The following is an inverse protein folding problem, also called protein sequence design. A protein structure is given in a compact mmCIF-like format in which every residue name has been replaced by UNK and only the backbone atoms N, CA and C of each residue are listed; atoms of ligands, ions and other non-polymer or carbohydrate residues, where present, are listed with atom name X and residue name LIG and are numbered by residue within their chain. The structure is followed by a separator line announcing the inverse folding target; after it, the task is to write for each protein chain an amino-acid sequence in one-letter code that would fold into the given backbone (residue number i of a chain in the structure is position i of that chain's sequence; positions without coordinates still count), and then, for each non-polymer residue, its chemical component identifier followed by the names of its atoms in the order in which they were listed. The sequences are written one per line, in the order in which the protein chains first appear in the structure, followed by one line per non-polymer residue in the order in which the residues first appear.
data_IF_281961798489
#
_entry.id   IF_281961798489
#
_cell.length_a   1.000
_cell.length_b   1.000
_cell.length_c   1.000
_cell.angle_alpha   90.00
_cell.angle_beta   90.00
_cell.angle_gamma   90.00
#
_symmetry.space_group_name_H-M   'P 1'
#
loop_
_entity.id
_entity.type
_entity.pdbx_description
1 polymer ?
#
# COMPACT_ATOMS: atom_id res chain seq x y z
N UNK A 1 -7.62 -35.01 -15.66
CA UNK A 1 -7.43 -33.38 -15.84
C UNK A 1 -7.66 -32.96 -17.13
N UNK A 2 -7.99 -33.63 -18.29
CA UNK A 2 -9.03 -32.73 -19.29
C UNK A 2 -10.49 -32.56 -18.62
N UNK A 3 -11.00 -33.88 -18.36
CA UNK A 3 -12.71 -33.83 -17.50
C UNK A 3 -12.75 -32.79 -17.00
N UNK A 4 -11.70 -32.38 -15.78
CA UNK A 4 -11.62 -31.25 -14.94
C UNK A 4 -11.89 -30.70 -15.48
N UNK A 5 -11.48 -29.68 -16.38
CA UNK A 5 -10.92 -28.59 -16.83
C UNK A 5 -12.57 -28.41 -17.80
N UNK A 6 -12.69 -29.15 -18.59
CA UNK A 6 -14.21 -29.46 -18.96
C UNK A 6 -15.30 -29.14 -17.88
N UNK A 7 -15.10 -29.94 -16.81
CA UNK A 7 -16.16 -29.60 -15.72
C UNK A 7 -16.26 -28.44 -15.50
N UNK A 8 -15.01 -27.40 -14.75
CA UNK A 8 -15.36 -25.65 -14.89
C UNK A 8 -15.36 -25.22 -16.17
N UNK A 9 -15.00 -25.42 -16.98
CA UNK A 9 -15.92 -24.72 -17.97
C UNK A 9 -17.36 -24.58 -18.09
N UNK A 10 -18.21 -26.66 -17.51
CA UNK A 10 -19.39 -26.53 -17.57
C UNK A 10 -20.16 -25.46 -16.60
N UNK A 11 -19.54 -25.62 -15.41
CA UNK A 11 -19.83 -24.93 -13.79
C UNK A 11 -19.92 -23.40 -14.66
N UNK A 12 -18.55 -23.16 -15.14
CA UNK A 12 -18.45 -21.67 -15.79
C UNK A 12 -19.69 -21.15 -16.45
N UNK A 13 -20.34 -21.76 -17.59
CA UNK A 13 -21.39 -21.55 -18.33
C UNK A 13 -22.81 -21.47 -17.63
N UNK A 14 -22.85 -22.31 -16.34
CA UNK A 14 -23.91 -22.25 -15.68
C UNK A 14 -24.35 -20.91 -14.49
N UNK A 15 -22.76 -20.48 -14.48
CA UNK A 15 -22.55 -19.48 -13.56
C UNK A 15 -22.98 -18.25 -14.22
N UNK A 16 -22.37 -18.11 -15.57
CA UNK A 16 -22.63 -17.03 -16.42
C UNK A 16 -24.24 -16.60 -16.34
N UNK A 17 -25.12 -17.39 -16.06
CA UNK A 17 -26.38 -17.04 -15.77
C UNK A 17 -27.16 -16.07 -14.76
N UNK A 18 -26.11 -16.06 -13.51
CA UNK A 18 -26.29 -15.12 -12.16
C UNK A 18 -25.30 -13.97 -12.28
N UNK A 19 -24.54 -13.83 -11.25
CA UNK A 19 -23.19 -12.89 -11.24
C UNK A 19 -21.91 -13.74 -11.60
N UNK A 20 -21.47 -12.81 -12.82
CA UNK A 20 -20.26 -13.20 -13.67
C UNK A 20 -18.83 -13.54 -12.66
N UNK A 21 -19.20 -12.59 -11.07
CA UNK A 21 -17.96 -13.07 -10.15
C UNK A 21 -17.75 -14.93 -9.67
N UNK A 22 -18.53 -15.48 -9.86
CA UNK A 22 -18.36 -17.19 -9.83
C UNK A 22 -17.51 -17.70 -10.98
N UNK A 23 -18.55 -16.90 -12.43
CA UNK A 23 -17.82 -17.82 -13.47
C UNK A 23 -16.50 -17.48 -13.73
N UNK A 24 -15.47 -16.25 -13.67
CA UNK A 24 -14.49 -15.95 -13.32
C UNK A 24 -13.62 -16.65 -12.59
N UNK A 25 -14.15 -16.68 -11.83
CA UNK A 25 -13.25 -18.03 -11.00
C UNK A 25 -12.93 -19.46 -11.26
N UNK A 26 -14.24 -19.93 -12.02
CA UNK A 26 -14.46 -21.10 -12.57
C UNK A 26 -13.86 -21.56 -13.88
N UNK A 27 -13.61 -20.30 -14.88
CA UNK A 27 -12.50 -20.02 -15.89
C UNK A 27 -11.53 -20.12 -15.62
N UNK A 28 -10.85 -19.55 -14.53
CA UNK A 28 -9.54 -19.30 -14.06
C UNK A 28 -9.17 -21.10 -13.39
N UNK A 29 -9.95 -21.55 -12.90
CA UNK A 29 -9.84 -23.23 -12.77
C UNK A 29 -9.76 -24.31 -13.87
N UNK A 30 -10.14 -23.70 -14.86
CA UNK A 30 -10.15 -24.47 -16.30
C UNK A 30 -8.97 -23.67 -16.84
N UNK A 31 -8.51 -22.57 -17.01
CA UNK A 31 -7.54 -21.93 -17.50
C UNK A 31 -6.30 -22.91 -16.74
N UNK A 32 -5.73 -22.86 -15.50
CA UNK A 32 -4.78 -23.65 -14.79
C UNK A 32 -5.03 -24.65 -15.26
N UNK A 33 -6.00 -25.71 -15.45
CA UNK A 33 -6.29 -27.30 -16.04
C UNK A 33 -5.80 -27.36 -17.38
N UNK A 34 -6.14 -26.69 -18.33
CA UNK A 34 -5.34 -26.58 -19.78
C UNK A 34 -3.75 -26.13 -19.68
N UNK A 35 -3.33 -25.17 -18.69
CA UNK A 35 -2.12 -24.61 -18.98
C UNK A 35 -1.00 -26.01 -18.66
N UNK A 36 -1.53 -26.44 -17.44
CA UNK A 36 -1.03 -28.08 -17.11
C UNK A 36 -0.99 -29.19 -18.31
N UNK A 37 -2.12 -28.86 -19.43
CA UNK A 37 -2.05 -30.00 -20.80
C UNK A 37 -1.38 -29.16 -21.57
N UNK A 38 -0.88 -28.31 -21.58
CA UNK A 38 -0.26 -27.21 -22.45
C UNK A 38 -1.15 -27.15 -23.80
N UNK A 39 -2.38 -27.09 -23.71
CA UNK A 39 -3.58 -27.03 -24.53
C UNK A 39 -3.74 -25.47 -24.85
N UNK A 40 -2.71 -24.83 -25.84
CA UNK A 40 -2.46 -23.73 -26.10
C UNK A 40 -3.92 -22.86 -26.46
N UNK A 41 -5.01 -23.61 -27.42
CA UNK A 41 -5.53 -23.18 -28.19
C UNK A 41 -6.95 -23.11 -26.93
N UNK A 42 -7.32 -23.88 -26.23
CA UNK A 42 -8.22 -23.44 -25.15
C UNK A 42 -7.89 -22.61 -24.08
N UNK A 43 -6.47 -22.33 -23.68
CA UNK A 43 -6.05 -21.12 -23.03
C UNK A 43 -6.30 -19.86 -23.56
N UNK A 44 -6.32 -19.63 -24.92
CA UNK A 44 -6.21 -18.55 -25.52
C UNK A 44 -7.83 -18.38 -25.67
N UNK A 45 -8.53 -19.39 -26.02
CA UNK A 45 -10.40 -19.25 -26.20
C UNK A 45 -10.54 -18.92 -24.70
N UNK A 46 -10.08 -19.34 -23.53
CA UNK A 46 -10.99 -18.98 -22.17
C UNK A 46 -10.02 -17.96 -21.81
N UNK A 47 -8.92 -17.34 -21.76
CA UNK A 47 -8.95 -15.92 -21.78
C UNK A 47 -9.32 -14.65 -22.08
N UNK A 48 -9.91 -14.78 -23.71
CA UNK A 48 -10.69 -14.14 -24.26
C UNK A 48 -11.82 -14.07 -23.33
N UNK A 49 -12.57 -14.86 -23.07
CA UNK A 49 -13.72 -15.09 -22.35
C UNK A 49 -13.41 -14.80 -21.20
N UNK A 50 -12.63 -15.22 -19.93
CA UNK A 50 -11.89 -14.25 -18.96
C UNK A 50 -11.85 -12.64 -18.90
N UNK A 51 -11.40 -11.99 -20.26
CA UNK A 51 -11.34 -10.83 -19.99
C UNK A 51 -13.00 -9.89 -20.38
N UNK A 52 -13.50 -10.89 -21.28
CA UNK A 52 -15.60 -10.58 -21.53
C UNK A 52 -16.15 -10.68 -20.14
N UNK A 53 -16.11 -11.95 -18.97
CA UNK A 53 -16.71 -12.04 -17.82
C UNK A 53 -16.38 -11.15 -16.82
N UNK A 54 -15.19 -10.42 -16.78
CA UNK A 54 -14.66 -9.57 -16.01
C UNK A 54 -15.18 -8.34 -16.52
N UNK A 55 -15.35 -7.81 -17.79
CA UNK A 55 -16.01 -6.35 -18.12
C UNK A 55 -17.46 -6.65 -17.96
N UNK A 56 -18.20 -7.63 -17.87
CA UNK A 56 -19.52 -7.90 -17.46
C UNK A 56 -19.61 -8.34 -15.62
N UNK A 57 -18.52 -8.30 -15.42
CA UNK A 57 -19.01 -8.46 -13.68
C UNK A 57 -20.08 -7.07 -12.70
N UNK A 58 -21.05 -7.52 -12.01
CA UNK A 58 -21.64 -6.44 -11.46
C UNK A 58 -21.45 -6.50 -10.06
N UNK A 59 -20.83 -5.38 -9.49
CA UNK A 59 -20.62 -5.44 -8.07
C UNK A 59 -21.64 -4.04 -7.35
N UNK A 60 -22.41 -4.59 -6.09
CA UNK A 60 -23.11 -3.71 -5.61
C UNK A 60 -22.11 -3.22 -4.70
N UNK A 61 -22.65 -1.87 -4.70
CA UNK A 61 -21.67 -0.01 -4.35
C UNK A 61 -23.07 -0.41 -2.67
N UNK A 62 -22.53 -0.03 -1.44
CA UNK A 62 -22.94 0.47 -0.55
C UNK A 62 -21.78 1.74 0.05
N UNK A 63 -22.66 3.19 0.17
CA UNK A 63 -21.97 4.27 0.30
C UNK A 63 -22.94 4.92 1.61
N UNK A 64 -22.38 5.54 3.02
CA UNK A 64 -23.02 6.17 3.66
C UNK A 64 -21.80 7.56 3.97
N UNK A 65 -22.70 8.32 4.33
CA UNK A 65 -22.07 9.81 4.82
C UNK A 65 -21.86 10.08 5.98
N UNK A 66 -20.88 10.31 6.57
CA UNK A 66 -20.55 10.41 8.14
C UNK A 66 -19.98 11.88 8.01
N UNK A 67 -20.80 12.75 9.19
CA UNK A 67 -20.74 13.62 9.61
C UNK A 67 -19.00 13.94 10.52
N UNK A 68 -17.92 14.30 9.93
CA UNK A 68 -17.01 14.45 10.59
C UNK A 68 -16.87 16.20 11.21
N UNK A 69 -17.31 16.98 10.91
CA UNK A 69 -17.56 18.56 11.39
C UNK A 69 -16.60 18.62 12.82
N UNK A 70 -17.27 17.92 13.56
CA UNK A 70 -16.68 18.10 15.25
C UNK A 70 -15.46 17.75 15.35
N UNK A 71 -15.12 16.26 14.91
CA UNK A 71 -14.03 15.75 14.78
C UNK A 71 -13.07 16.68 14.17
N UNK A 72 -12.94 16.99 12.99
CA UNK A 72 -12.28 17.94 12.12
C UNK A 72 -11.89 19.17 13.14
N UNK A 73 -12.80 19.65 13.77
CA UNK A 73 -12.73 20.67 14.83
C UNK A 73 -11.63 20.57 16.40
N UNK A 74 -11.97 19.19 16.71
CA UNK A 74 -10.84 18.57 17.51
C UNK A 74 -9.52 18.39 17.13
N UNK A 75 -9.76 17.76 15.76
CA UNK A 75 -8.05 17.71 15.20
C UNK A 75 -6.93 19.28 15.01
N UNK A 76 -7.79 20.39 14.53
CA UNK A 76 -7.99 21.87 14.40
C UNK A 76 -7.25 22.18 15.84
N UNK A 77 -8.14 21.92 16.90
CA UNK A 77 -7.81 22.75 18.80
C UNK A 77 -6.27 21.77 18.72
N UNK A 78 -5.78 20.19 18.13
CA UNK A 78 -4.86 19.45 18.25
C UNK A 78 -3.77 19.95 17.71
N UNK A 79 -4.03 20.73 16.38
CA UNK A 79 -2.53 21.03 15.35
C UNK A 79 -2.39 22.09 16.12
N UNK A 80 -3.15 23.21 16.78
CA UNK A 80 -2.54 24.22 16.76
C UNK A 80 -1.75 24.36 18.05
N UNK A 81 -1.94 23.20 19.16
CA UNK A 81 -1.64 23.22 20.39
C UNK A 81 0.52 22.77 19.69
N UNK A 82 0.11 21.74 18.84
CA UNK A 82 1.35 20.91 18.75
C UNK A 82 2.16 22.13 17.77
N UNK A 83 1.54 23.01 17.07
CA UNK A 83 2.06 24.14 16.44
C UNK A 83 2.46 25.34 17.12
N UNK A 84 2.32 25.27 18.33
CA UNK A 84 3.23 25.72 19.30
C UNK A 84 4.27 25.82 19.80
N UNK A 85 5.04 24.83 19.30
CA UNK A 85 6.54 24.43 19.59
C UNK A 85 6.94 24.86 18.58
N UNK A 86 8.63 24.25 18.86
CA UNK A 86 9.85 24.58 17.65
C UNK A 86 9.32 23.87 16.63
N UNK A 87 9.97 24.13 15.14
CA UNK A 87 9.94 23.09 14.20
C UNK A 87 10.14 22.12 14.49
N UNK A 88 11.40 21.54 15.12
CA UNK A 88 12.19 20.43 15.18
C UNK A 88 11.38 19.62 16.23
N UNK A 89 10.86 20.19 17.32
CA UNK A 89 9.60 19.41 18.04
C UNK A 89 8.54 18.61 17.10
N UNK A 90 8.13 19.31 16.49
CA UNK A 90 7.10 19.62 15.43
C UNK A 90 7.17 18.29 14.50
N UNK A 91 8.35 18.26 14.06
CA UNK A 91 8.78 16.99 12.79
C UNK A 91 9.29 15.94 13.67
N UNK A 92 9.58 16.21 15.09
CA UNK A 92 9.53 15.28 16.43
C UNK A 92 8.12 14.02 16.36
N UNK A 93 7.23 15.21 16.64
CA UNK A 93 6.02 14.74 16.75
C UNK A 93 5.44 13.60 15.47
N UNK A 94 5.46 14.59 14.51
CA UNK A 94 5.12 13.63 12.92
C UNK A 94 5.88 12.49 12.94
N UNK A 95 7.27 12.16 13.61
CA UNK A 95 8.45 11.65 13.12
C UNK A 95 7.81 9.42 13.76
N UNK A 96 7.63 10.11 15.51
CA UNK A 96 8.09 9.48 16.85
C UNK A 96 6.55 9.44 17.49
N UNK A 97 5.85 10.08 16.81
CA UNK A 97 4.65 10.08 17.67
C UNK A 97 3.47 8.81 17.50
N UNK A 98 3.52 8.12 18.28
CA UNK A 98 3.27 6.47 17.78
C UNK A 98 1.43 6.55 17.75
N UNK A 99 0.64 7.46 18.32
CA UNK A 99 -0.19 7.79 18.41
C UNK A 99 -1.17 8.54 17.07
N UNK A 100 -0.42 9.23 16.20
CA UNK A 100 -0.71 9.42 15.26
C UNK A 100 -0.74 8.53 13.86
N UNK A 101 -0.81 7.04 14.05
CA UNK A 101 -1.03 5.76 13.22
C UNK A 101 -1.87 5.29 14.29
N UNK A 102 -2.95 4.35 13.75
CA UNK A 102 -3.43 3.38 14.32
C UNK A 102 -2.83 2.17 15.42
N UNK A 103 -3.01 2.03 16.17
CA UNK A 103 -2.29 0.65 16.78
C UNK A 103 -2.97 -0.60 16.33
N UNK A 104 -1.98 -1.73 16.06
CA UNK A 104 -2.23 -2.82 15.75
C UNK A 104 -3.49 -3.61 17.09
N UNK A 105 -2.50 -3.67 18.12
CA UNK A 105 -3.18 -3.74 19.28
C UNK A 105 -5.11 -3.29 19.70
N UNK A 106 -4.93 -2.21 19.20
CA UNK A 106 -6.44 -1.83 19.30
C UNK A 106 -7.45 -1.88 18.23
N UNK A 107 -6.64 -1.88 17.37
CA UNK A 107 -7.39 -2.31 16.30
C UNK A 107 -7.85 -3.80 15.90
N UNK A 108 -6.85 -5.00 16.01
CA UNK A 108 -7.06 -6.14 16.90
C UNK A 108 -8.40 -6.71 17.66
N UNK A 109 -8.29 -5.90 18.85
CA UNK A 109 -9.30 -5.83 20.09
C UNK A 109 -10.46 -5.46 19.33
N UNK A 110 -11.04 -4.57 18.33
CA UNK A 110 -11.93 -3.97 18.14
C UNK A 110 -12.88 -5.52 16.70
N UNK A 111 -11.74 -6.06 16.29
CA UNK A 111 -11.92 -6.90 14.87
C UNK A 111 -12.57 -8.02 15.94
N UNK A 112 -11.85 -8.21 17.14
CA UNK A 112 -12.29 -9.72 17.93
C UNK A 112 -13.64 -9.09 18.50
N UNK A 113 -13.98 -8.02 19.25
CA UNK A 113 -15.21 -7.78 19.41
C UNK A 113 -16.08 -7.60 18.55
N UNK A 114 -15.91 -7.16 17.38
CA UNK A 114 -16.78 -7.32 16.12
C UNK A 114 -17.31 -8.93 15.62
N UNK A 115 -16.25 -9.66 15.51
CA UNK A 115 -16.01 -11.18 14.92
C UNK A 115 -17.04 -11.81 15.87
N UNK A 116 -16.97 -11.13 17.37
CA UNK A 116 -18.07 -11.97 18.46
C UNK A 116 -19.33 -11.43 18.63
N UNK A 117 -19.78 -10.16 18.14
CA UNK A 117 -21.07 -9.65 17.60
C UNK A 117 -21.47 -9.56 16.41
N UNK A 118 -21.15 -10.20 15.45
CA UNK A 118 -21.47 -9.89 14.37
C UNK A 118 -21.24 -11.22 13.47
N UNK A 119 -21.32 -12.85 13.66
CA UNK A 119 -19.87 -13.73 13.80
C UNK A 119 -20.73 -14.27 12.09
N UNK A 120 -22.25 -14.00 11.41
CA UNK A 120 -22.37 -13.91 10.11
C UNK A 120 -21.54 -13.34 9.40
N UNK A 121 -21.17 -12.23 9.62
CA UNK A 121 -19.83 -11.27 8.66
C UNK A 121 -18.62 -11.97 8.44
N UNK A 122 -18.37 -12.96 8.90
CA UNK A 122 -17.35 -13.86 9.20
C UNK A 122 -16.83 -15.05 8.53
N UNK A 123 -18.75 -15.63 8.50
CA UNK A 123 -18.56 -17.22 8.17
C UNK A 123 -18.00 -17.20 6.59
N UNK A 124 -18.20 -16.40 5.57
CA UNK A 124 -17.85 -16.65 3.99
C UNK A 124 -16.36 -16.49 4.01
N UNK A 125 -15.65 -17.33 3.05
CA UNK A 125 -14.19 -16.52 2.66
C UNK A 125 -14.66 -14.92 1.67
N UNK A 126 -13.46 -14.56 1.46
CA UNK A 126 -13.68 -13.51 0.90
C UNK A 126 -12.35 -13.10 -0.18
N UNK A 127 -12.65 -12.34 -0.86
CA UNK A 127 -11.52 -11.91 -2.15
C UNK A 127 -11.18 -10.68 -2.27
N UNK A 128 -10.64 -9.82 -2.18
CA UNK A 128 -10.55 -8.68 -3.06
C UNK A 128 -9.77 -8.54 -3.81
N UNK A 129 -10.33 -7.91 -5.09
CA UNK A 129 -10.42 -7.60 -6.30
C UNK A 129 -9.62 -6.25 -6.45
N UNK A 130 -8.82 -6.03 -7.44
CA UNK A 130 -7.76 -4.63 -7.90
C UNK A 130 -8.76 -3.79 -8.62
N UNK A 131 -8.17 -2.31 -9.19
CA UNK A 131 -9.46 -1.44 -9.81
C UNK A 131 -9.79 -2.34 -10.59
N UNK A 132 -9.36 -3.10 -11.40
CA UNK A 132 -9.41 -3.98 -12.93
C UNK A 132 -10.26 -5.15 -12.82
N UNK A 133 -10.45 -5.60 -11.51
CA UNK A 133 -11.15 -6.77 -11.31
C UNK A 133 -10.41 -8.33 -11.26
N UNK A 134 -9.03 -7.77 -11.22
CA UNK A 134 -8.37 -9.13 -10.70
C UNK A 134 -8.38 -9.54 -9.12
N UNK A 135 -8.56 -10.73 -8.81
CA UNK A 135 -8.19 -10.93 -7.42
C UNK A 135 -7.18 -10.88 -6.96
N UNK A 136 -6.70 -10.43 -6.20
CA UNK A 136 -5.60 -9.52 -5.61
C UNK A 136 -5.21 -10.42 -4.37
N UNK A 137 -5.83 -10.97 -3.71
CA UNK A 137 -5.80 -11.44 -2.51
C UNK A 137 -6.95 -12.44 -2.01
N UNK A 138 -6.81 -13.75 -1.35
CA UNK A 138 -7.90 -14.18 -0.92
C UNK A 138 -7.76 -14.64 0.90
N UNK A 139 -8.94 -14.75 1.45
CA UNK A 139 -9.04 -14.61 2.85
C UNK A 139 -9.74 -15.60 3.41
N UNK A 140 -9.47 -17.10 3.74
CA UNK A 140 -10.03 -18.35 3.28
C UNK A 140 -9.71 -19.05 5.08
N UNK A 141 -8.93 -18.65 5.39
CA UNK A 141 -8.89 -19.68 6.79
C UNK A 141 -8.96 -19.00 8.09
N UNK A 142 -9.34 -18.67 9.47
CA UNK A 142 -9.45 -18.09 10.80
C UNK A 142 -8.59 -16.57 10.11
N UNK A 143 -7.38 -17.53 10.49
CA UNK A 143 -6.31 -16.07 10.57
C UNK A 143 -6.03 -15.12 9.30
N UNK A 144 -6.07 -15.89 8.39
CA UNK A 144 -6.51 -14.80 7.13
C UNK A 144 -7.64 -13.98 7.31
N UNK A 145 -8.63 -14.53 7.64
CA UNK A 145 -10.25 -13.92 7.77
C UNK A 145 -10.01 -12.98 8.85
N UNK A 146 -9.34 -13.09 9.72
CA UNK A 146 -8.65 -12.09 11.21
C UNK A 146 -7.94 -11.10 10.80
N UNK A 147 -6.73 -11.06 9.86
CA UNK A 147 -5.72 -10.32 9.24
C UNK A 147 -6.74 -9.37 8.21
N UNK A 148 -7.71 -10.32 7.69
CA UNK A 148 -8.28 -8.98 6.28
C UNK A 148 -9.41 -8.26 7.21
N UNK A 149 -9.93 -8.79 8.38
CA UNK A 149 -10.84 -7.96 9.01
C UNK A 149 -10.12 -6.45 10.07
N UNK A 150 -8.73 -6.64 10.18
CA UNK A 150 -7.65 -5.90 10.56
C UNK A 150 -7.50 -4.99 9.71
N UNK A 151 -6.83 -5.28 8.08
CA UNK A 151 -6.62 -4.04 7.30
C UNK A 151 -7.94 -3.25 7.27
N UNK A 152 -9.36 -3.97 7.21
CA UNK A 152 -10.26 -2.93 6.90
C UNK A 152 -10.61 -1.90 7.97
N UNK A 153 -10.88 -2.49 9.14
CA UNK A 153 -11.00 -1.69 10.31
C UNK A 153 -9.76 -0.73 10.79
N UNK A 154 -8.64 -1.11 10.51
CA UNK A 154 -7.01 0.22 10.34
C UNK A 154 -7.75 1.07 8.56
N UNK A 155 -8.17 0.58 7.94
CA UNK A 155 -8.27 1.81 6.68
C UNK A 155 -9.48 3.28 7.33
N UNK A 156 -10.52 2.31 7.90
CA UNK A 156 -11.20 3.23 8.14
C UNK A 156 -11.02 3.61 9.74
N UNK A 157 -10.19 3.37 10.57
CA UNK A 157 -9.64 4.08 11.52
C UNK A 157 -8.76 5.29 10.87
N UNK A 158 -7.66 4.61 9.96
CA UNK A 158 -7.05 5.93 9.35
C UNK A 158 -7.77 6.98 8.64
N UNK A 159 -8.78 6.46 7.44
CA UNK A 159 -9.42 7.63 6.60
C UNK A 159 -10.29 8.32 7.59
N UNK A 160 -11.14 7.89 8.68
CA UNK A 160 -12.10 8.84 9.90
C UNK A 160 -11.06 9.85 10.29
N UNK A 161 -10.25 8.85 11.22
CA UNK A 161 -9.89 9.92 12.34
C UNK A 161 -8.42 10.12 11.98
N UNK A 162 -7.35 9.36 11.58
CA UNK A 162 -5.58 9.76 12.04
C UNK A 162 -5.42 10.65 10.48
N UNK A 163 -5.49 10.22 9.20
CA UNK A 163 -5.36 11.28 8.40
C UNK A 163 -5.46 12.62 8.53
N UNK A 164 -6.91 13.09 8.78
CA UNK A 164 -7.33 14.74 9.19
C UNK A 164 -6.45 15.23 10.43
N UNK A 165 -6.08 14.51 11.22
CA UNK A 165 -5.12 14.79 11.95
C UNK A 165 -3.86 15.54 11.41
N UNK A 166 -3.48 14.47 11.08
CA UNK A 166 -1.86 14.57 10.22
C UNK A 166 -2.16 15.61 9.37
N UNK A 167 -2.87 15.63 8.25
CA UNK A 167 -2.83 16.93 7.79
C UNK A 167 -3.29 18.16 8.13
N UNK A 168 -4.27 18.52 9.22
CA UNK A 168 -4.20 19.47 10.35
C UNK A 168 -2.90 20.07 10.65
N UNK A 169 -2.33 18.93 11.12
CA UNK A 169 -0.79 19.20 11.75
C UNK A 169 -0.17 20.06 10.48
N UNK A 170 0.17 19.42 9.55
CA UNK A 170 0.49 19.68 7.99
C UNK A 170 0.20 21.23 7.68
N UNK A 171 -0.57 21.67 7.94
CA UNK A 171 -1.04 22.15 7.09
C UNK A 171 -1.34 23.50 8.06
N UNK A 172 -1.26 23.44 9.31
CA UNK A 172 -1.35 24.70 10.44
C UNK A 172 0.71 24.96 10.67
N UNK A 173 1.45 23.68 10.46
CA UNK A 173 2.67 24.18 10.55
C UNK A 173 3.36 24.67 9.02
N UNK A 174 3.25 24.55 8.16
CA UNK A 174 2.97 25.15 6.81
C UNK A 174 2.73 26.52 6.66
N UNK A 175 1.18 26.88 7.17
CA UNK A 175 1.01 28.11 7.31
C UNK A 175 1.65 29.12 8.39
N UNK A 176 1.67 28.67 9.48
CA UNK A 176 3.06 29.41 10.51
C UNK A 176 4.53 29.34 10.06
N UNK A 177 4.64 28.81 8.90
CA UNK A 177 5.92 29.05 8.54
C UNK A 177 7.15 28.43 9.03
N UNK A 178 6.73 27.23 10.53
CA UNK A 178 6.93 26.54 11.01
C UNK A 178 7.45 25.35 10.62
N UNK A 179 7.33 24.61 9.43
CA UNK A 179 7.62 23.44 8.51
C UNK A 179 7.79 23.95 7.17
N UNK A 180 8.73 23.90 6.66
CA UNK A 180 8.77 24.25 5.01
C UNK A 180 10.06 23.50 4.77
N UNK A 181 10.42 23.04 3.49
CA UNK A 181 11.42 21.90 3.07
C UNK A 181 12.57 22.07 3.55
N UNK A 182 12.68 23.28 3.59
CA UNK A 182 14.55 23.67 4.16
C UNK A 182 14.68 23.58 5.87
N UNK A 183 13.65 23.30 6.22
CA UNK A 183 13.38 23.07 7.79
C UNK A 183 13.16 21.33 7.68
N UNK A 184 12.83 20.34 6.85
CA UNK A 184 12.60 19.17 6.62
C UNK A 184 13.44 19.09 6.08
N UNK A 185 14.36 19.10 5.01
CA UNK A 185 15.90 18.67 4.42
C UNK A 185 16.70 18.97 6.04
N UNK A 186 16.92 19.81 6.45
CA UNK A 186 18.10 19.98 7.35
C UNK A 186 17.64 19.19 8.85
N UNK A 187 16.22 19.33 8.82
CA UNK A 187 15.95 18.11 10.01
C UNK A 187 16.77 16.87 9.81
N UNK A 188 16.13 15.99 8.23
CA UNK A 188 16.19 14.92 8.01
C UNK A 188 17.99 14.62 7.76
N UNK A 189 18.77 15.68 7.28
CA UNK A 189 20.40 15.38 7.45
C UNK A 189 20.78 15.26 8.73
N UNK A 190 20.44 15.55 9.66
CA UNK A 190 20.63 15.75 10.63
C UNK A 190 20.53 14.42 11.92
N UNK A 191 19.32 14.35 11.54
CA UNK A 191 18.47 13.11 12.67
C UNK A 191 18.39 11.70 11.80
N UNK A 192 18.82 11.75 10.51
CA UNK A 192 18.68 10.54 9.48
C UNK A 192 19.93 9.94 8.82
N UNK A 193 20.00 8.35 8.40
CA UNK A 193 21.07 8.51 7.39
C UNK A 193 20.86 8.98 5.42
N UNK A 194 19.58 9.59 5.84
CA UNK A 194 19.17 10.15 4.22
C UNK A 194 20.45 11.14 3.99
N UNK A 195 21.69 11.82 4.44
CA UNK A 195 22.08 12.90 4.27
C UNK A 195 23.86 12.21 4.28
N UNK A 196 23.53 10.73 4.24
CA UNK A 196 24.83 9.85 4.40
C UNK A 196 25.23 9.92 3.34
N UNK A 197 26.54 9.42 1.76
CA UNK A 197 27.05 8.97 0.84
C UNK A 197 27.07 7.40 0.86
N UNK A 198 26.24 6.79 0.03
CA UNK A 198 26.12 5.31 0.00
C UNK A 198 27.43 5.14 -1.72
N UNK A 199 27.91 4.07 -1.66
CA UNK A 199 28.85 3.41 -2.95
C UNK A 199 27.95 2.43 -3.19
N UNK A 200 27.73 1.94 -4.54
CA UNK A 200 27.70 0.83 -5.13
C UNK A 200 28.88 0.51 -6.65
N UNK A 201 29.29 -0.32 -6.55
CA UNK A 201 30.10 -0.81 -7.27
C UNK A 201 29.46 -1.05 -8.66
N UNK A 202 29.36 -1.05 -9.51
CA UNK A 202 28.91 -1.14 -10.79
C UNK A 202 28.98 -2.72 -11.51
N UNK A 203 28.68 -3.48 -12.20
CA UNK A 203 29.41 -4.47 -13.04
C UNK A 203 30.66 -4.23 -13.52
N UNK A 204 30.18 -2.73 -14.24
CA UNK A 204 31.56 -2.49 -15.03
C UNK A 204 33.01 -1.93 -14.16
N UNK A 205 32.62 -2.16 -12.92
CA UNK A 205 33.83 -1.56 -11.86
C UNK A 205 33.60 0.18 -11.71
N UNK A 206 32.50 0.99 -12.36
CA UNK A 206 32.59 2.21 -11.81
C UNK A 206 31.72 2.01 -10.10
N UNK A 207 31.83 3.34 -9.96
CA UNK A 207 31.93 3.69 -8.40
C UNK A 207 30.86 4.49 -8.29
N UNK A 208 29.23 4.36 -8.16
CA UNK A 208 28.33 5.49 -8.05
C UNK A 208 28.37 5.57 -6.65
N UNK A 209 28.26 7.12 -6.42
CA UNK A 209 28.56 7.27 -5.09
C UNK A 209 27.17 7.98 -5.03
N UNK A 210 25.90 8.25 -4.37
CA UNK A 210 24.55 9.13 -4.29
C UNK A 210 24.38 9.30 -2.43
N UNK A 211 23.49 10.08 -1.83
CA UNK A 211 22.43 10.02 -1.02
C UNK A 211 21.01 10.15 -1.27
N UNK A 212 20.52 9.52 -0.24
CA UNK A 212 18.85 9.79 -0.25
C UNK A 212 18.07 11.08 0.04
N UNK A 213 18.88 11.61 0.67
CA UNK A 213 18.34 13.03 0.91
C UNK A 213 18.19 13.93 -1.06
N UNK A 214 19.87 13.75 -1.27
CA UNK A 214 19.58 14.71 -2.93
C UNK A 214 18.05 13.39 -3.34
N UNK A 215 18.00 12.08 -3.33
CA UNK A 215 16.93 11.66 -4.43
C UNK A 215 15.47 12.07 -3.62
N UNK A 216 15.25 12.23 -2.81
CA UNK A 216 13.96 12.51 -2.23
C UNK A 216 13.16 13.95 -2.33
N UNK A 217 14.54 14.75 -2.54
CA UNK A 217 14.37 16.19 -2.29
C UNK A 217 13.94 16.79 -3.52
N UNK A 218 13.92 16.57 -4.55
CA UNK A 218 13.15 17.45 -5.81
C UNK A 218 11.45 16.66 -5.42
N UNK A 219 11.00 15.51 -4.79
CA UNK A 219 9.46 15.67 -4.98
C UNK A 219 8.92 15.90 -3.31
N UNK A 220 9.71 16.35 -2.64
CA UNK A 220 9.57 17.19 -1.69
C UNK A 220 9.58 18.77 -2.02
N UNK A 221 10.54 19.14 -2.46
CA UNK A 221 10.85 20.35 -3.10
C UNK A 221 9.19 20.72 -3.96
N UNK A 222 8.48 19.67 -4.58
CA UNK A 222 7.08 19.81 -5.03
C UNK A 222 6.10 19.79 -4.38
N UNK A 223 6.40 18.99 -3.56
CA UNK A 223 4.83 19.12 -2.49
C UNK A 223 4.59 20.31 -1.59
N UNK A 224 5.88 20.82 -0.92
CA UNK A 224 5.98 21.82 -0.63
C UNK A 224 5.50 23.20 -1.94
N UNK A 225 5.90 23.28 -2.82
CA UNK A 225 5.76 24.51 -3.37
C UNK A 225 4.31 23.97 -4.12
N UNK A 226 3.45 23.22 -4.27
CA UNK A 226 2.01 22.72 -4.23
C UNK A 226 1.17 23.30 -2.90
N UNK A 227 1.55 23.27 -2.11
CA UNK A 227 1.14 23.53 -0.86
C UNK A 227 1.11 25.25 -0.75
N UNK A 228 2.49 25.78 -1.00
CA UNK A 228 2.40 27.18 -0.95
C UNK A 228 1.57 27.85 -1.81
N UNK A 229 1.35 27.37 -3.40
CA UNK A 229 0.57 27.86 -4.11
C UNK A 229 -1.12 28.11 -3.64
N UNK A 230 -1.19 26.63 -3.31
CA UNK A 230 -2.52 26.89 -2.46
C UNK A 230 -2.69 27.61 -1.38
N UNK A 231 -2.13 27.82 -0.50
CA UNK A 231 -1.99 28.71 0.69
C UNK A 231 -2.38 30.32 0.48
N UNK A 232 -1.51 30.79 -0.32
CA UNK A 232 -1.69 31.66 -1.42
C UNK A 232 -3.21 32.07 -2.28
N UNK A 233 -3.38 30.99 -2.76
CA UNK A 233 -4.81 30.96 -3.93
C UNK A 233 -5.65 29.81 -3.50
N UNK A 234 -6.49 30.00 -2.56
CA UNK A 234 -7.47 28.52 -2.04
C UNK A 234 -8.11 28.17 -2.89
N UNK A 235 -8.46 28.50 -4.06
CA UNK A 235 -9.41 28.34 -5.41
C UNK A 235 -8.57 27.19 -6.27
N UNK A 236 -7.26 26.84 -6.20
CA UNK A 236 -6.47 26.19 -6.86
C UNK A 236 -6.03 24.95 -6.24
N UNK A 237 -6.31 23.80 -6.69
CA UNK A 237 -6.37 22.76 -5.76
C UNK A 237 -4.93 22.21 -6.09
N UNK A 238 -3.92 21.44 -4.94
CA UNK A 238 -2.87 21.14 -5.12
C UNK A 238 -2.46 19.68 -6.26
N UNK A 239 -1.40 19.86 -7.17
CA UNK A 239 -1.43 18.70 -7.83
C UNK A 239 -0.32 17.99 -7.21
N UNK A 240 -0.54 17.15 -6.28
CA UNK A 240 0.24 16.23 -5.64
C UNK A 240 0.83 14.81 -6.43
N UNK A 241 0.19 14.44 -7.78
CA UNK A 241 0.40 13.15 -8.54
C UNK A 241 2.12 13.08 -8.48
N UNK A 242 2.97 14.38 -8.86
CA UNK A 242 4.43 14.30 -9.19
C UNK A 242 4.86 13.72 -7.74
N UNK A 243 4.95 14.36 -6.71
CA UNK A 243 5.71 14.32 -5.66
C UNK A 243 5.09 12.57 -4.89
N UNK A 244 3.71 12.16 -4.88
CA UNK A 244 3.23 10.58 -4.68
C UNK A 244 3.71 9.77 -5.18
N UNK A 245 4.14 9.76 -6.62
CA UNK A 245 4.43 8.84 -7.73
C UNK A 245 5.97 8.65 -7.18
N UNK A 246 6.54 9.88 -7.19
CA UNK A 246 8.26 9.74 -6.75
C UNK A 246 8.47 9.44 -5.62
N UNK A 247 7.74 9.51 -4.60
CA UNK A 247 8.02 8.92 -3.14
C UNK A 247 7.88 7.73 -3.06
N UNK A 248 6.69 7.45 -3.88
CA UNK A 248 6.27 6.12 -3.55
C UNK A 248 7.22 4.95 -4.20
N UNK A 249 8.02 5.34 -5.28
CA UNK A 249 9.02 4.33 -5.75
C UNK A 249 10.27 4.49 -4.61
N UNK A 250 10.45 5.92 -4.29
CA UNK A 250 11.25 6.54 -3.12
C UNK A 250 11.27 5.21 -1.92
N UNK A 251 10.30 4.67 -1.64
CA UNK A 251 10.34 4.17 -0.61
C UNK A 251 11.00 2.56 -0.60
N UNK A 252 10.37 2.10 -2.03
CA UNK A 252 11.10 0.62 -2.39
C UNK A 252 12.69 0.33 -2.68
N UNK A 253 13.12 1.63 -3.00
CA UNK A 253 14.83 1.58 -3.39
C UNK A 253 15.36 1.98 -1.74
N UNK A 254 14.36 2.88 -0.66
CA UNK A 254 15.48 3.01 0.79
C UNK A 254 14.72 1.84 1.39
N UNK A 255 14.51 1.01 1.26
CA UNK A 255 14.09 -0.56 1.73
C UNK A 255 14.70 -1.39 0.84
N UNK A 256 15.60 -1.06 -0.11
CA UNK A 256 16.03 -1.95 -0.73
C UNK A 256 17.50 -2.12 -0.42
N UNK A 257 17.94 -0.93 -0.10
CA UNK A 257 19.57 -0.29 0.13
C UNK A 257 19.52 -0.79 1.90
N UNK A 258 18.22 -0.65 2.79
CA UNK A 258 18.15 -1.45 3.66
C UNK A 258 19.18 -2.43 4.19
N UNK A 259 18.28 -3.18 3.32
CA UNK A 259 18.41 -5.02 2.71
C UNK A 259 19.77 -5.05 2.20
N UNK A 260 20.36 -4.01 1.48
CA UNK A 260 21.85 -4.36 1.00
C UNK A 260 22.78 -4.43 1.69
N UNK A 261 22.42 -3.38 2.56
CA UNK A 261 23.43 -2.87 3.62
C UNK A 261 23.35 -3.76 4.65
N UNK A 262 22.52 -4.38 5.14
CA UNK A 262 22.22 -5.76 6.22
C UNK A 262 22.58 -6.60 5.36
N UNK A 263 23.36 -6.97 4.26
CA UNK A 263 24.33 -8.03 3.20
C UNK A 263 22.70 -9.04 3.03
N UNK A 264 21.29 -8.54 2.90
CA UNK A 264 20.15 -9.31 3.00
C UNK A 264 20.07 -9.47 1.05
N UNK A 265 19.76 -10.32 0.21
CA UNK A 265 19.80 -10.83 -1.23
C UNK A 265 18.32 -9.99 -1.42
N UNK A 266 18.19 -8.62 -2.35
CA UNK A 266 17.29 -7.97 -2.80
C UNK A 266 16.92 -8.26 -4.11
N UNK A 267 17.08 -9.82 -4.62
CA UNK A 267 16.61 -10.57 -5.56
C UNK A 267 16.38 -11.78 -5.74
N UNK A 268 15.60 -12.47 -6.21
CA UNK A 268 15.42 -13.86 -6.28
C UNK A 268 15.73 -14.55 -7.88
N UNK A 269 15.90 -15.67 -7.53
CA UNK A 269 16.46 -16.30 -9.04
C UNK A 269 15.10 -16.98 -9.58
N UNK A 270 14.67 -17.19 -10.86
CA UNK A 270 13.72 -17.78 -11.37
C UNK A 270 14.17 -17.56 -13.06
N UNK A 271 13.01 -19.15 -13.86
CA UNK A 271 13.25 -19.21 -15.49
C UNK A 271 13.09 -18.40 -16.12
N UNK A 272 13.38 -17.90 -17.11
CA UNK A 272 12.88 -17.08 -18.79
C UNK A 272 11.57 -18.14 -19.11
N UNK A 273 11.03 -17.48 -20.55
CA UNK A 273 10.41 -18.29 -21.14
C UNK A 273 11.34 -19.71 -21.97
N UNK A 274 12.47 -19.63 -21.96
CA UNK A 274 13.44 -20.76 -22.58
C UNK A 274 14.33 -22.05 -21.36
N UNK A 275 13.51 -21.81 -19.78
CA UNK A 275 14.40 -22.41 -19.38
C UNK A 275 15.45 -21.82 -18.55
N UNK A 276 16.13 -21.03 -18.61
CA UNK A 276 17.01 -20.04 -18.26
C UNK A 276 17.07 -19.67 -17.02
N UNK A 277 17.97 -19.65 -16.04
CA UNK A 277 18.29 -19.00 -15.20
C UNK A 277 18.38 -17.36 -14.97
N UNK A 278 17.43 -16.45 -14.74
CA UNK A 278 17.26 -14.91 -14.84
C UNK A 278 17.38 -14.49 -12.96
N UNK A 279 17.86 -13.40 -13.21
CA UNK A 279 17.44 -12.70 -11.53
C UNK A 279 16.43 -11.82 -11.79
N UNK A 280 15.55 -11.61 -10.26
CA UNK A 280 14.47 -10.86 -10.73
C UNK A 280 14.97 -10.14 -9.31
N UNK A 281 14.93 -8.48 -9.49
CA UNK A 281 14.12 -7.76 -7.89
C UNK A 281 12.87 -8.08 -7.36
N UNK A 282 13.48 -8.00 -5.98
CA UNK A 282 12.07 -8.55 -4.93
C UNK A 282 11.19 -6.84 -5.20
N UNK A 283 9.90 -7.04 -5.32
CA UNK A 283 9.45 -5.56 -4.90
C UNK A 283 9.21 -5.43 -4.10
N UNK A 284 8.69 -4.26 -3.46
CA UNK A 284 8.10 -3.44 -2.37
C UNK A 284 7.96 -4.20 -0.91
N UNK A 285 6.66 -5.29 -1.33
CA UNK A 285 5.81 -6.13 -1.10
C UNK A 285 6.72 -7.52 -0.53
N UNK A 286 7.57 -8.04 -1.35
CA UNK A 286 8.56 -9.42 -0.73
C UNK A 286 9.70 -8.64 -0.16
N UNK A 287 9.65 -7.26 -0.19
CA UNK A 287 10.78 -6.84 0.60
C UNK A 287 10.63 -6.24 2.07
N UNK A 288 9.41 -6.37 2.33
CA UNK A 288 8.45 -5.96 3.55
C UNK A 288 8.45 -7.09 4.56
N UNK A 289 8.56 -8.28 3.69
CA UNK A 289 8.91 -9.70 4.36
C UNK A 289 9.74 -10.30 4.60
N UNK A 290 10.98 -9.66 4.55
CA UNK A 290 12.20 -9.78 5.19
C UNK A 290 12.14 -9.72 6.31
N UNK A 291 13.00 -10.47 7.17
CA UNK A 291 12.86 -10.96 8.50
C UNK A 291 13.92 -9.13 9.06
N UNK A 292 14.79 -8.90 8.72
CA UNK A 292 15.49 -7.66 8.59
C UNK A 292 14.15 -6.69 8.97
N UNK A 293 13.74 -6.09 7.88
CA UNK A 293 12.67 -5.11 7.72
C UNK A 293 11.81 -5.32 9.16
N UNK A 294 11.08 -6.70 9.08
CA UNK A 294 10.49 -7.11 10.65
C UNK A 294 10.94 -6.72 11.55
N UNK A 295 12.28 -6.68 11.71
CA UNK A 295 13.27 -6.29 12.79
C UNK A 295 13.32 -5.05 13.38
N UNK A 296 12.83 -3.81 12.26
CA UNK A 296 13.72 -2.59 12.42
C UNK A 296 12.10 -1.42 12.37
N UNK A 297 11.28 -2.33 11.75
CA UNK A 297 9.62 -1.52 12.37
C UNK A 297 8.56 -2.67 12.87
N UNK A 298 8.08 -1.91 13.84
CA UNK A 298 7.55 -2.25 15.06
C UNK A 298 5.89 -2.53 14.36
N UNK A 299 4.73 -3.61 14.97
CA UNK A 299 3.97 -4.50 14.63
C UNK A 299 3.25 -2.96 13.81
N UNK A 300 2.85 -1.25 14.82
CA UNK A 300 1.96 -0.47 13.74
C UNK A 300 2.60 0.31 12.96
N UNK A 301 3.98 0.14 12.65
CA UNK A 301 4.61 0.79 11.62
C UNK A 301 4.47 -0.35 10.41
N UNK A 302 4.63 -1.75 10.61
CA UNK A 302 4.41 -2.65 9.46
C UNK A 302 3.00 -3.05 8.79
N UNK A 303 2.12 -2.98 9.80
CA UNK A 303 0.84 -2.43 9.45
C UNK A 303 0.19 -1.42 8.38
N UNK A 304 0.53 -0.18 8.61
CA UNK A 304 1.28 0.69 7.82
C UNK A 304 1.43 0.41 6.49
N UNK A 305 2.66 -0.27 6.24
CA UNK A 305 3.68 -0.18 5.07
C UNK A 305 2.97 -1.44 4.43
N UNK A 306 1.41 -2.47 4.82
CA UNK A 306 1.25 -3.83 3.86
C UNK A 306 0.01 -3.49 3.96
#
# INVERSE_FOLDING_TARGET
RKQIAESYETLMKQAEEGNNLVSLTFCQYAIENYKKLKDKDKINELEKKYSKLKSSMKLAEFKTEIDLTEHIKRCKEIANKIVQNDSDKIIKVLVLDKNLLPKYKDIKKIVERNIEKFPAQHLFPEVILDQFGYPSQHFTDKDEKMYCGILRQYDIELGLNKIYLINEIFFAAIRENKLNINILLKFLKRYSWFGKNISRKLSNNEIIEYNWLNLITPSLHEYFHQMDYHFLNPKNHPNLVLSIDSLTLKIEGLLRDICQLSEITTFYMTKDNKGRNIAREKDIHALLYEDIVKGLFDEDDLLFLK
#
